data_IF_487205405857
#
_entry.id   IF_487205405857
#
_cell.length_a   1.000
_cell.length_b   1.000
_cell.length_c   1.000
_cell.angle_alpha   90.00
_cell.angle_beta   90.00
_cell.angle_gamma   90.00
#
_symmetry.space_group_name_H-M   'P 1'
#
loop_
_entity.id
_entity.type
_entity.pdbx_description
1 polymer ?
#
# COMPACT_ATOMS: atom_id res chain seq x y z
N UNK A 1 12.98 3.85 -17.89
CA UNK A 1 12.20 3.37 -17.02
C UNK A 1 10.72 2.36 -17.42
N UNK A 2 10.90 1.24 -17.58
CA UNK A 2 10.15 0.72 -17.76
C UNK A 2 8.69 0.62 -16.95
N UNK A 3 7.31 0.38 -16.94
CA UNK A 3 6.28 1.08 -16.11
C UNK A 3 5.58 -0.37 -15.87
N UNK A 4 5.23 -0.99 -15.04
CA UNK A 4 4.25 -1.93 -15.34
C UNK A 4 2.92 -1.96 -15.14
N UNK A 5 2.30 -2.34 -16.06
CA UNK A 5 0.86 -3.02 -16.56
C UNK A 5 -0.11 -2.96 -15.13
N UNK A 6 -1.24 -2.36 -14.98
CA UNK A 6 -1.91 -2.11 -13.69
C UNK A 6 -2.17 -3.56 -13.03
N UNK A 7 -1.96 -4.90 -13.60
CA UNK A 7 -2.17 -6.08 -13.10
C UNK A 7 -1.31 -6.66 -12.06
N UNK A 8 0.45 -6.03 -12.94
CA UNK A 8 1.53 -6.02 -11.77
C UNK A 8 1.64 -5.09 -11.10
N UNK A 9 1.20 -3.97 -11.08
CA UNK A 9 0.80 -3.02 -10.17
C UNK A 9 -0.06 -3.63 -8.81
N UNK A 10 -0.74 -3.95 -8.61
CA UNK A 10 -2.26 -4.51 -8.33
C UNK A 10 -0.82 -5.66 -7.11
N UNK A 11 -0.78 -6.41 -8.02
CA UNK A 11 0.33 -7.48 -7.45
C UNK A 11 2.10 -6.68 -6.24
N UNK A 12 2.39 -5.42 -6.53
CA UNK A 12 3.02 -5.09 -6.44
C UNK A 12 2.63 -3.87 -5.12
N UNK A 13 1.32 -3.89 -5.11
CA UNK A 13 0.73 -2.76 -3.86
C UNK A 13 0.23 -4.11 -2.81
N UNK A 14 -0.01 -5.36 -3.30
CA UNK A 14 -0.24 -6.36 -2.50
C UNK A 14 0.88 -6.61 -1.70
N UNK A 15 2.03 -6.33 -2.01
CA UNK A 15 3.71 -6.63 -1.54
C UNK A 15 4.71 -7.69 -2.09
N UNK A 16 3.51 -8.03 -3.38
CA UNK A 16 4.38 -9.10 -4.34
C UNK A 16 5.84 -8.07 -5.31
N UNK A 17 6.57 -9.17 -5.35
CA UNK A 17 7.92 -8.67 -6.15
C UNK A 17 7.47 -8.71 -7.53
N UNK A 18 8.25 -7.30 -8.38
CA UNK A 18 7.72 -7.23 -9.82
C UNK A 18 9.22 -7.45 -10.35
N UNK A 19 9.33 -8.22 -11.74
CA UNK A 19 10.18 -8.75 -12.55
C UNK A 19 11.69 -7.47 -12.12
N UNK A 20 12.93 -8.14 -12.57
CA UNK A 20 13.88 -7.31 -12.56
C UNK A 20 14.03 -5.93 -13.23
N UNK A 21 13.20 -6.00 -14.29
CA UNK A 21 13.15 -5.45 -15.53
C UNK A 21 12.08 -4.07 -15.01
N UNK A 22 11.87 -3.97 -13.91
CA UNK A 22 10.68 -2.90 -13.13
C UNK A 22 11.65 -2.34 -12.57
N UNK A 23 12.88 -2.57 -12.09
CA UNK A 23 13.81 -2.34 -10.70
C UNK A 23 13.91 -0.72 -10.83
N UNK A 24 14.30 0.20 -11.80
CA UNK A 24 14.52 1.46 -11.93
C UNK A 24 13.21 2.01 -11.45
N UNK A 25 12.04 1.29 -11.93
CA UNK A 25 10.45 2.11 -11.88
C UNK A 25 10.16 1.67 -10.23
N UNK A 26 10.64 0.46 -9.52
CA UNK A 26 10.58 0.66 -8.04
C UNK A 26 11.11 1.32 -7.09
N UNK A 27 12.54 1.68 -7.65
CA UNK A 27 13.58 2.64 -7.27
C UNK A 27 12.31 3.93 -6.92
N UNK A 28 12.41 4.77 -8.35
CA UNK A 28 11.78 5.75 -8.53
C UNK A 28 10.46 5.89 -7.35
N UNK A 29 10.19 4.63 -7.46
CA UNK A 29 8.31 4.96 -7.28
C UNK A 29 8.14 5.11 -5.79
N UNK A 30 9.24 4.17 -5.25
CA UNK A 30 9.74 4.72 -3.79
C UNK A 30 10.50 5.74 -3.15
N UNK A 31 11.17 6.76 -4.19
CA UNK A 31 12.35 7.89 -4.09
C UNK A 31 11.31 8.80 -4.52
N UNK A 32 10.95 9.34 -5.47
CA UNK A 32 10.11 10.15 -5.92
C UNK A 32 9.53 11.35 -5.17
N UNK A 33 9.23 12.76 -5.60
CA UNK A 33 8.74 13.54 -4.38
C UNK A 33 7.30 13.06 -4.51
N UNK A 34 6.03 12.29 -4.91
CA UNK A 34 4.88 11.73 -4.69
C UNK A 34 4.84 10.34 -4.23
N UNK A 35 6.35 10.27 -3.73
CA UNK A 35 6.35 8.62 -3.05
C UNK A 35 5.33 8.38 -1.59
N UNK A 36 5.15 9.26 -1.13
CA UNK A 36 4.06 9.38 0.31
C UNK A 36 2.68 8.89 -0.40
N UNK A 37 2.27 9.61 -1.66
CA UNK A 37 0.91 9.78 -1.82
C UNK A 37 0.49 8.49 -2.71
N UNK A 38 1.89 7.93 -3.23
CA UNK A 38 1.68 6.49 -3.55
C UNK A 38 1.77 5.43 -2.48
N UNK A 39 2.48 5.64 -1.64
CA UNK A 39 2.18 4.50 -0.42
C UNK A 39 0.99 4.75 0.16
N UNK A 40 0.20 5.76 0.10
CA UNK A 40 -1.52 6.26 0.73
C UNK A 40 -2.09 5.41 -0.36
N UNK A 41 -2.08 5.50 -1.35
CA UNK A 41 -2.85 5.20 -2.40
C UNK A 41 -2.50 3.38 -2.66
N UNK A 42 -1.21 2.94 -2.60
CA UNK A 42 -1.35 1.22 -2.10
C UNK A 42 -1.96 0.90 -0.90
N UNK A 43 -2.00 1.39 0.20
CA UNK A 43 -2.49 1.07 1.76
C UNK A 43 -3.50 1.05 1.42
N UNK A 44 -4.20 2.28 0.95
CA UNK A 44 -5.72 2.34 0.55
C UNK A 44 -6.53 1.06 -0.14
N UNK A 45 -5.76 0.35 -1.76
CA UNK A 45 -5.74 -0.61 -2.47
C UNK A 45 -5.75 -1.69 -1.66
N UNK A 46 -4.86 -1.97 -0.78
CA UNK A 46 -4.65 -3.02 -0.22
C UNK A 46 -5.35 -3.54 1.01
N UNK A 47 -6.39 -2.52 1.82
CA UNK A 47 -7.40 -2.23 2.90
C UNK A 47 -8.42 -2.69 2.11
N UNK A 48 -8.76 -2.01 0.60
CA UNK A 48 -10.06 -2.23 0.42
C UNK A 48 -10.93 -3.41 0.17
N UNK A 49 -10.35 -4.48 0.23
CA UNK A 49 -10.69 -5.74 -0.15
C UNK A 49 -10.80 -6.52 0.80
N UNK A 50 -10.57 -6.00 2.47
CA UNK A 50 -10.78 -6.01 3.53
C UNK A 50 -12.05 -5.55 3.77
N UNK A 51 -12.01 -3.94 3.30
CA UNK A 51 -12.94 -3.11 3.86
C UNK A 51 -14.59 -3.67 3.19
N UNK A 52 -14.21 -4.09 2.06
CA UNK A 52 -15.54 -4.76 1.39
C UNK A 52 -15.98 -5.69 1.70
N UNK A 53 -14.97 -7.03 2.18
CA UNK A 53 -15.43 -8.06 3.22
C UNK A 53 -16.43 -8.01 4.42
N UNK A 54 -15.50 -6.84 5.12
CA UNK A 54 -16.83 -6.74 6.36
C UNK A 54 -17.61 -5.97 6.10
N UNK A 55 -17.70 -4.58 4.81
CA UNK A 55 -19.23 -4.41 4.90
C UNK A 55 -20.03 -5.44 4.05
N UNK A 56 -19.79 -6.58 3.96
CA UNK A 56 -20.15 -7.58 3.07
C UNK A 56 -20.93 -8.60 4.15
N UNK A 57 -20.53 -9.05 5.01
CA UNK A 57 -20.34 -9.82 6.46
C UNK A 57 -21.42 -8.70 7.36
N UNK A 58 -20.77 -7.95 7.80
CA UNK A 58 -21.78 -6.88 8.64
C UNK A 58 -22.98 -6.13 8.45
N UNK A 59 -22.72 -5.49 7.16
CA UNK A 59 -23.96 -4.71 6.08
C UNK A 59 -24.70 -5.57 5.71
N UNK A 60 -24.24 -6.61 4.99
CA UNK A 60 -24.97 -7.48 4.05
C UNK A 60 -25.97 -8.61 4.59
N UNK A 61 -25.08 -9.46 5.01
CA UNK A 61 -25.30 -10.87 5.89
C UNK A 61 -25.76 -10.88 7.14
N UNK A 62 -25.73 -9.68 7.67
CA UNK A 62 -26.21 -9.57 9.31
C UNK A 62 -26.89 -8.62 9.26
N UNK A 63 -27.51 -7.88 8.27
CA UNK A 63 -27.98 -6.41 8.03
C UNK A 63 -28.36 -5.63 9.36
N UNK A 64 -26.76 -5.15 9.74
CA UNK A 64 -26.37 -4.17 10.76
C UNK A 64 -26.75 -2.89 10.36
N UNK A 65 -27.03 -2.03 10.74
CA UNK A 65 -27.26 -0.22 11.06
C UNK A 65 -26.44 0.05 10.13
N UNK A 66 -26.37 0.08 8.57
CA UNK A 66 -26.20 0.68 7.75
C UNK A 66 -24.37 2.06 8.03
N UNK A 67 -25.21 2.60 8.48
CA UNK A 67 -24.40 4.36 9.42
C UNK A 67 -23.19 3.86 10.11
N UNK A 68 -23.75 2.73 11.44
CA UNK A 68 -22.56 2.13 12.41
C UNK A 68 -21.39 1.39 11.78
N UNK A 69 -22.33 0.56 10.35
CA UNK A 69 -21.08 -0.10 9.70
C UNK A 69 -20.13 0.72 8.82
N UNK A 70 -20.51 1.48 8.35
CA UNK A 70 -19.87 2.53 7.18
C UNK A 70 -18.50 3.36 8.26
N UNK A 71 -19.29 3.84 9.49
CA UNK A 71 -18.31 4.75 10.64
C UNK A 71 -17.90 3.36 11.37
N UNK A 72 -17.61 2.98 11.29
CA UNK A 72 -16.76 2.03 11.96
C UNK A 72 -15.87 1.11 11.06
N UNK A 73 -16.25 1.14 9.63
CA UNK A 73 -14.71 0.65 8.83
C UNK A 73 -14.25 1.82 8.07
N UNK A 74 -14.87 3.31 8.41
CA UNK A 74 -13.69 4.37 8.16
C UNK A 74 -12.97 4.42 9.07
N UNK A 75 -13.57 4.27 10.73
CA UNK A 75 -12.53 4.79 11.64
C UNK A 75 -11.54 3.41 11.80
N UNK A 76 -11.68 1.88 11.34
CA UNK A 76 -10.52 1.12 10.95
C UNK A 76 -9.87 1.66 9.97
N UNK A 77 -10.25 2.09 8.78
CA UNK A 77 -9.33 2.43 7.60
C UNK A 77 -8.09 3.53 8.33
N UNK A 78 -9.35 4.45 9.24
CA UNK A 78 -8.25 5.47 9.00
C UNK A 78 -7.34 5.10 10.51
N UNK A 79 -7.39 4.41 10.98
CA UNK A 79 -6.34 3.34 12.14
C UNK A 79 -4.89 2.75 11.06
N UNK A 80 -5.83 1.87 10.47
CA UNK A 80 -5.02 0.90 9.67
C UNK A 80 -3.74 1.78 8.68
N UNK A 81 -4.45 3.16 7.76
CA UNK A 81 -3.49 3.64 7.01
C UNK A 81 -2.92 4.77 8.04
N UNK A 82 -2.86 5.09 9.51
CA UNK A 82 -2.18 5.31 9.76
C UNK A 82 -1.02 4.77 10.34
N UNK A 83 -1.13 3.72 11.05
CA UNK A 83 -0.39 2.77 11.10
C UNK A 83 0.84 2.08 9.74
N UNK A 84 0.39 2.05 8.83
CA UNK A 84 0.95 2.41 7.46
C UNK A 84 1.89 3.28 7.14
N UNK A 85 1.49 4.50 7.82
CA UNK A 85 2.18 5.53 7.37
C UNK A 85 3.48 5.62 8.39
N UNK A 86 3.14 5.05 9.35
CA UNK A 86 4.11 5.08 10.61
C UNK A 86 5.20 4.50 10.06
N UNK A 87 5.20 3.61 9.24
CA UNK A 87 5.70 2.68 9.15
C UNK A 87 6.84 3.06 7.29
N UNK A 88 5.88 3.87 6.69
CA UNK A 88 6.09 4.31 5.64
C UNK A 88 8.02 3.78 4.90
N UNK A 89 8.48 4.63 5.69
CA UNK A 89 9.86 4.55 5.50
C UNK A 89 10.98 3.05 4.88
N UNK A 90 10.31 2.20 6.30
CA UNK A 90 10.45 0.68 6.39
C UNK A 90 10.37 0.30 4.97
N UNK A 91 9.05 0.07 5.13
CA UNK A 91 8.25 -0.35 4.41
C UNK A 91 9.16 -0.03 2.76
N UNK A 92 9.30 1.10 2.31
CA UNK A 92 10.05 1.62 1.00
C UNK A 92 11.53 0.63 1.06
N UNK A 93 11.91 0.81 2.20
CA UNK A 93 13.48 0.50 2.42
C UNK A 93 13.48 -1.27 2.40
N UNK A 94 12.42 -1.92 2.64
CA UNK A 94 12.38 -2.99 2.94
C UNK A 94 12.25 -3.64 1.35
N UNK A 95 11.09 -2.90 0.60
CA UNK A 95 11.02 -3.44 -1.00
C UNK A 95 12.31 -3.36 -1.41
N UNK A 96 13.44 -2.33 -1.50
CA UNK A 96 14.32 -2.13 -2.00
C UNK A 96 15.22 -3.44 -1.78
N UNK A 97 15.50 -3.91 -0.63
CA UNK A 97 16.48 -5.07 -0.05
C UNK A 97 16.18 -6.38 -1.01
N UNK A 98 14.34 -6.69 -1.38
CA UNK A 98 14.04 -7.81 -2.09
C UNK A 98 15.06 -7.36 -3.86
N UNK A 99 15.02 -6.45 -3.78
CA UNK A 99 16.26 -6.34 -5.35
C UNK A 99 17.57 -6.18 -5.14
N UNK A 100 18.12 -6.02 -4.28
CA UNK A 100 19.56 -6.49 -3.35
C UNK A 100 20.38 -5.14 -2.85
N UNK A 101 19.66 -4.40 -2.76
CA UNK A 101 19.46 -2.67 -2.59
C UNK A 101 20.46 -2.90 -1.11
N UNK A 102 21.24 -2.37 -0.33
CA UNK A 102 21.26 -2.06 1.26
C UNK A 102 19.76 -1.65 2.01
N UNK A 103 19.84 -2.30 3.25
CA UNK A 103 19.04 -1.26 3.92
C UNK A 103 19.09 0.16 4.20
N UNK A 104 18.21 1.21 4.42
CA UNK A 104 17.90 2.57 4.66
C UNK A 104 18.41 3.46 2.92
N UNK A 105 18.61 2.31 1.67
CA UNK A 105 18.62 3.13 0.76
C UNK A 105 17.63 3.75 0.03
N UNK A 106 16.56 3.71 -0.07
CA UNK A 106 15.41 4.74 -0.34
C UNK A 106 15.56 6.24 0.68
N UNK A 107 15.71 5.53 1.46
CA UNK A 107 16.31 6.54 2.71
C UNK A 107 16.86 7.80 2.54
N UNK A 108 18.35 7.04 2.28
CA UNK A 108 19.59 8.33 1.91
C UNK A 108 19.08 9.04 0.51
N UNK A 109 18.43 8.15 -0.57
CA UNK A 109 17.96 8.50 -1.82
C UNK A 109 16.65 10.25 -1.44
N UNK A 110 16.20 10.08 -0.65
CA UNK A 110 14.90 11.37 -0.10
C UNK A 110 15.80 12.24 1.02
N UNK A 111 16.47 12.39 1.30
CA UNK A 111 17.30 12.82 2.18
C UNK A 111 18.26 14.29 1.14
#
# INVERSE_FOLDING_TARGET
MRRPNPVLWLWYAFGGKLPSRYRDWVVHDLTCRTWFLRHVLRSLVLVSPVLALLYLVFGVALAGPGEVVLLALVLGMIVGVYYSLSYAPENADTRLTKYGFPRGHATNLRR
#
